data_IF_465720981755
#
_entry.id   IF_465720981755
#
_cell.length_a   1.000
_cell.length_b   1.000
_cell.length_c   1.000
_cell.angle_alpha   90.00
_cell.angle_beta   90.00
_cell.angle_gamma   90.00
#
_symmetry.space_group_name_H-M   'P 1'
#
loop_
_entity.id
_entity.type
_entity.pdbx_description
1 polymer ?
#
# COMPACT_ATOMS: atom_id res chain seq x y z
N UNK A 1 -3.69 6.31 -23.66
CA UNK A 1 -4.54 7.17 -22.94
C UNK A 1 -5.57 7.14 -23.73
N UNK A 2 -6.11 7.30 -24.64
CA UNK A 2 -7.35 7.23 -25.91
C UNK A 2 -8.20 6.82 -25.20
N UNK A 3 -8.03 5.26 -24.44
CA UNK A 3 -9.14 4.60 -23.57
C UNK A 3 -9.95 4.95 -22.59
N UNK A 4 -9.50 6.12 -22.17
CA UNK A 4 -9.80 6.26 -20.57
C UNK A 4 -10.56 7.52 -20.39
N UNK A 5 -11.69 7.72 -19.96
CA UNK A 5 -12.79 9.09 -19.71
C UNK A 5 -11.31 9.89 -19.41
N UNK A 6 -11.53 11.30 -20.09
CA UNK A 6 -11.04 13.00 -20.06
C UNK A 6 -10.39 12.71 -18.77
N UNK A 7 -11.60 12.69 -17.75
CA UNK A 7 -11.28 13.62 -16.50
C UNK A 7 -9.70 12.27 -15.88
N UNK A 8 -10.30 10.93 -15.25
CA UNK A 8 -9.98 10.10 -15.62
C UNK A 8 -7.89 10.38 -15.78
N UNK A 9 -8.30 10.18 -16.93
CA UNK A 9 -7.01 10.22 -18.05
C UNK A 9 -6.17 11.82 -17.43
N UNK A 10 -6.84 12.77 -17.27
CA UNK A 10 -5.95 13.86 -16.63
C UNK A 10 -5.61 13.54 -14.92
N UNK A 11 -6.68 13.34 -14.67
CA UNK A 11 -6.05 13.14 -12.79
C UNK A 11 -4.49 12.09 -13.15
N UNK A 12 -4.35 11.16 -13.98
CA UNK A 12 -3.35 10.00 -13.88
C UNK A 12 -2.13 10.15 -14.91
N UNK A 13 -2.73 11.38 -15.18
CA UNK A 13 -1.32 11.93 -16.06
C UNK A 13 -0.13 12.35 -15.42
N UNK A 14 0.21 13.04 -14.38
CA UNK A 14 1.26 13.25 -13.58
C UNK A 14 1.76 11.49 -13.01
N UNK A 15 1.11 10.77 -12.79
CA UNK A 15 1.65 9.49 -12.59
C UNK A 15 2.04 8.78 -13.63
N UNK A 16 1.27 9.03 -14.72
CA UNK A 16 2.03 8.28 -16.21
C UNK A 16 3.10 8.69 -15.92
N UNK A 17 3.63 9.99 -16.31
CA UNK A 17 4.68 11.01 -16.64
C UNK A 17 5.98 10.69 -15.66
N UNK A 18 5.44 10.36 -14.56
CA UNK A 18 6.49 9.85 -13.59
C UNK A 18 6.83 8.46 -13.72
N UNK A 19 6.13 7.29 -14.00
CA UNK A 19 6.32 6.41 -13.96
C UNK A 19 6.87 5.79 -15.80
N UNK A 20 6.52 6.12 -16.49
CA UNK A 20 6.67 6.10 -17.95
C UNK A 20 5.68 4.93 -18.33
N UNK A 21 4.46 4.77 -17.77
CA UNK A 21 3.85 3.91 -17.96
C UNK A 21 2.41 3.52 -17.80
N UNK A 22 1.36 3.67 -18.45
CA UNK A 22 0.22 3.32 -17.80
C UNK A 22 0.02 2.02 -17.22
N UNK A 23 -0.39 1.79 -15.78
CA UNK A 23 -0.51 0.58 -15.57
C UNK A 23 -2.03 -0.08 -15.62
N UNK A 24 -1.34 -2.00 -16.04
CA UNK A 24 -2.67 -2.25 -16.39
C UNK A 24 -4.14 -2.76 -15.33
N UNK A 25 -3.76 -1.95 -14.36
CA UNK A 25 -4.99 -1.74 -13.52
C UNK A 25 -5.53 -0.84 -14.01
N UNK A 26 -4.87 0.67 -14.07
CA UNK A 26 -5.66 1.73 -14.59
C UNK A 26 -6.60 1.31 -15.99
N UNK A 27 -5.99 0.59 -16.80
CA UNK A 27 -6.42 0.33 -18.18
C UNK A 27 -7.73 -1.15 -18.03
N UNK A 28 -7.76 -1.17 -16.87
CA UNK A 28 -8.78 -2.40 -16.73
C UNK A 28 -9.89 -1.57 -15.51
N UNK A 29 -9.50 -1.19 -14.76
CA UNK A 29 -10.45 0.08 -13.83
C UNK A 29 -11.13 1.38 -14.70
N UNK A 30 -10.63 1.22 -15.77
CA UNK A 30 -10.99 2.41 -16.77
C UNK A 30 -12.52 2.27 -17.06
N UNK A 31 -13.13 1.08 -16.87
CA UNK A 31 -14.73 0.60 -17.38
C UNK A 31 -15.64 1.03 -16.42
N UNK A 32 -14.84 1.37 -14.94
CA UNK A 32 -15.81 1.56 -14.29
C UNK A 32 -14.82 3.33 -13.50
N UNK A 33 -14.95 4.57 -14.25
CA UNK A 33 -13.73 5.74 -14.37
C UNK A 33 -14.76 6.03 -12.68
N UNK A 34 -15.32 6.56 -12.38
CA UNK A 34 -16.07 7.37 -11.15
C UNK A 34 -15.81 6.61 -9.97
N UNK A 35 -15.49 5.25 -10.00
CA UNK A 35 -15.54 4.48 -9.30
C UNK A 35 -13.68 4.80 -8.91
N UNK A 36 -12.99 3.94 -9.92
CA UNK A 36 -11.52 4.64 -9.66
C UNK A 36 -10.95 5.70 -9.56
N UNK A 37 -11.43 6.87 -9.73
CA UNK A 37 -11.85 8.34 -9.87
C UNK A 37 -11.58 8.25 -7.63
N UNK A 38 -12.55 8.08 -7.54
CA UNK A 38 -12.92 8.28 -5.85
C UNK A 38 -12.04 7.63 -5.14
N UNK A 39 -11.55 6.16 -5.86
CA UNK A 39 -10.46 5.10 -5.06
C UNK A 39 -9.07 5.82 -4.94
N UNK A 40 -9.05 6.51 -5.64
CA UNK A 40 -7.84 7.52 -6.06
C UNK A 40 -7.55 8.69 -5.44
N UNK A 41 -8.73 9.16 -5.22
CA UNK A 41 -8.74 10.90 -4.10
C UNK A 41 -8.61 10.14 -2.60
N UNK A 42 -9.55 8.68 -2.63
CA UNK A 42 -9.07 7.86 -1.43
C UNK A 42 -7.57 7.76 -0.71
N UNK A 43 -7.23 7.17 -1.72
CA UNK A 43 -5.27 6.51 -1.99
C UNK A 43 -4.66 7.98 -1.48
N UNK A 44 -4.75 9.42 -2.18
CA UNK A 44 -4.15 10.32 -2.22
C UNK A 44 -4.41 10.38 -0.78
N UNK A 45 -5.86 11.15 -0.42
CA UNK A 45 -6.16 11.48 1.18
C UNK A 45 -5.51 10.72 2.22
N UNK A 46 -5.27 9.49 2.13
CA UNK A 46 -4.81 8.78 2.90
C UNK A 46 -3.22 8.85 3.25
N UNK A 47 -2.61 9.06 1.80
CA UNK A 47 -1.05 9.32 1.58
C UNK A 47 -0.70 10.53 2.19
N UNK A 48 -1.73 11.82 2.28
CA UNK A 48 -1.63 12.94 3.04
C UNK A 48 -1.37 12.88 4.28
N UNK A 49 -2.19 12.15 4.95
CA UNK A 49 -2.61 12.08 6.23
C UNK A 49 -1.82 11.30 6.92
N UNK A 50 -0.92 10.59 6.14
CA UNK A 50 0.25 9.40 7.12
C UNK A 50 1.72 9.95 6.36
N UNK A 51 2.65 9.61 7.51
CA UNK A 51 4.19 9.64 7.18
C UNK A 51 4.69 8.86 5.69
N UNK A 52 5.31 8.92 5.19
CA UNK A 52 5.88 7.96 3.62
C UNK A 52 6.11 6.58 4.64
N UNK A 53 6.81 6.77 5.63
CA UNK A 53 7.42 5.31 6.14
C UNK A 53 6.10 4.70 6.68
N UNK A 54 4.88 4.91 7.13
CA UNK A 54 3.82 4.22 7.68
C UNK A 54 3.40 4.06 6.67
N UNK A 55 2.93 4.54 5.38
CA UNK A 55 2.20 4.36 3.88
C UNK A 55 2.83 3.32 3.36
N UNK A 56 4.20 3.56 3.49
CA UNK A 56 5.14 2.05 2.65
C UNK A 56 4.98 1.22 3.43
N UNK A 57 4.65 1.43 4.79
CA UNK A 57 4.80 -0.17 5.67
C UNK A 57 3.73 -1.06 5.75
N UNK A 58 2.71 -0.10 5.34
CA UNK A 58 1.23 -0.55 5.50
C UNK A 58 1.29 -1.35 4.04
N UNK A 59 1.56 -0.46 2.71
CA UNK A 59 1.26 -1.32 1.34
C UNK A 59 1.90 -2.48 1.21
N UNK A 60 3.67 -2.44 1.68
CA UNK A 60 4.22 -3.50 1.27
C UNK A 60 4.08 -4.39 2.02
N UNK A 61 3.56 -4.56 3.45
CA UNK A 61 2.87 -5.25 4.11
C UNK A 61 1.50 -6.25 4.32
N UNK A 62 0.40 -5.13 3.34
CA UNK A 62 -0.31 -6.10 2.48
C UNK A 62 -0.45 -6.69 1.24
N UNK A 63 0.75 -6.04 0.53
CA UNK A 63 1.03 -7.11 -0.40
C UNK A 63 1.69 -7.94 -0.42
N UNK A 64 2.72 -8.48 0.17
CA UNK A 64 3.29 -9.44 1.15
C UNK A 64 2.76 -10.23 1.63
N UNK A 65 1.10 -9.62 2.23
CA UNK A 65 0.63 -11.12 2.85
C UNK A 65 -0.87 -11.33 2.07
N UNK A 66 -0.78 -10.53 0.95
CA UNK A 66 -1.68 -10.83 0.04
C UNK A 66 -1.37 -11.51 -1.41
N UNK A 67 -0.12 -11.82 -1.41
CA UNK A 67 1.16 -12.12 -2.87
C UNK A 67 0.93 -11.18 -3.73
N UNK A 68 0.31 -10.34 -3.63
CA UNK A 68 0.57 -8.96 -4.86
C UNK A 68 1.66 -8.62 -4.98
N UNK A 69 2.03 -9.14 -6.18
CA UNK A 69 3.46 -8.93 -6.30
C UNK A 69 3.39 -7.56 -7.20
N UNK A 70 2.31 -7.27 -7.72
CA UNK A 70 2.09 -6.46 -8.66
C UNK A 70 2.78 -5.04 -7.55
N UNK A 71 2.11 -4.44 -6.75
CA UNK A 71 2.24 -3.71 -5.94
C UNK A 71 2.89 -3.51 -5.03
N UNK A 72 3.34 -4.82 -4.26
CA UNK A 72 4.96 -4.77 -3.60
C UNK A 72 5.96 -4.78 -4.36
N UNK A 73 6.23 -4.91 -5.92
CA UNK A 73 7.39 -3.90 -6.24
C UNK A 73 7.38 -2.77 -6.77
N UNK A 74 6.53 -2.58 -7.05
CA UNK A 74 5.87 -1.16 -7.31
C UNK A 74 6.51 -0.30 -5.76
N UNK A 75 6.00 -0.64 -4.95
CA UNK A 75 6.45 0.05 -3.31
C UNK A 75 7.60 -0.13 -3.00
N UNK A 76 8.52 -1.39 -3.31
CA UNK A 76 9.63 -1.52 -3.18
C UNK A 76 10.53 -0.58 -3.67
N UNK A 77 10.21 -0.16 -5.48
CA UNK A 77 10.85 1.08 -5.73
C UNK A 77 10.47 2.10 -5.92
N UNK A 78 9.16 2.36 -4.84
CA UNK A 78 9.15 3.62 -4.40
C UNK A 78 9.55 3.88 -2.90
N UNK A 79 10.02 2.72 -1.81
CA UNK A 79 10.28 2.91 -0.99
C UNK A 79 12.27 3.74 -1.06
N UNK A 80 12.71 2.60 -2.45
CA UNK A 80 14.29 3.48 -2.05
C UNK A 80 14.01 4.65 -3.22
N UNK A 81 13.17 5.26 -3.70
CA UNK A 81 13.16 6.76 -4.30
C UNK A 81 12.82 7.59 -2.91
N UNK A 82 11.80 6.88 -1.90
CA UNK A 82 12.10 8.09 -0.63
C UNK A 82 13.70 7.68 -0.19
N UNK A 83 14.44 7.25 -0.58
CA UNK A 83 15.46 6.57 0.84
C UNK A 83 15.89 5.99 1.72
N UNK A 84 14.63 4.64 1.67
CA UNK A 84 14.67 3.93 2.61
C UNK A 84 15.69 2.69 1.99
N UNK A 85 16.87 2.01 3.26
CA UNK A 85 17.08 1.32 2.79
C UNK A 85 16.57 -0.13 2.79
N UNK A 86 17.21 -0.80 1.60
CA UNK A 86 16.97 -2.30 1.14
C UNK A 86 16.57 -3.20 1.85
N UNK A 87 17.33 -2.65 3.35
CA UNK A 87 17.61 -4.12 4.63
C UNK A 87 16.13 -3.63 5.07
N UNK A 88 15.87 -2.30 5.46
CA UNK A 88 14.39 -2.74 6.04
C UNK A 88 12.82 -2.76 4.53
N UNK A 89 13.00 -2.40 3.80
CA UNK A 89 12.09 -3.09 2.40
C UNK A 89 11.75 -4.55 2.68
N UNK A 90 13.54 -5.30 3.14
CA UNK A 90 13.33 -6.48 3.35
C UNK A 90 12.90 -7.34 4.55
N UNK A 91 12.47 -6.77 5.38
CA UNK A 91 12.37 -6.94 6.93
C UNK A 91 10.91 -6.64 6.97
N UNK A 92 10.40 -5.27 6.29
CA UNK A 92 8.82 -5.27 6.29
C UNK A 92 8.43 -6.71 5.35
N UNK A 93 8.69 -6.38 3.94
CA UNK A 93 8.44 -7.88 3.41
C UNK A 93 8.10 -9.26 3.96
N UNK A 94 9.55 -9.65 4.88
CA UNK A 94 9.36 -11.17 5.95
C UNK A 94 7.69 -11.16 6.39
N UNK A 95 7.05 -9.80 6.91
CA UNK A 95 6.19 -10.28 7.84
C UNK A 95 6.64 -10.53 9.17
N UNK A 96 7.29 -10.24 9.40
CA UNK A 96 7.58 -11.03 10.80
C UNK A 96 8.50 -9.77 11.75
N UNK A 97 7.29 -8.64 12.45
CA UNK A 97 7.83 -7.83 13.04
C UNK A 97 9.26 -7.83 14.23
N UNK A 98 8.45 -8.58 14.89
CA UNK A 98 9.88 -9.40 16.40
C UNK A 98 10.71 -9.66 15.83
N UNK A 99 11.46 -10.14 14.87
CA UNK A 99 12.75 -10.43 14.57
C UNK A 99 13.45 -9.00 13.81
N UNK A 100 12.53 -8.22 13.05
CA UNK A 100 12.83 -6.71 12.40
C UNK A 100 13.67 -5.81 13.57
N UNK A 101 14.87 -6.24 12.74
CA UNK A 101 15.97 -4.99 13.53
C UNK A 101 15.93 -3.69 12.82
N UNK A 102 15.48 -3.53 11.41
CA UNK A 102 15.14 -2.03 10.58
C UNK A 102 14.30 -1.41 11.28
N UNK A 103 13.32 -1.99 12.03
CA UNK A 103 11.77 -1.21 12.12
C UNK A 103 12.00 -0.96 13.89
N UNK A 104 11.80 0.36 13.52
CA UNK A 104 11.45 1.63 14.78
C UNK A 104 10.13 0.27 15.38
N UNK A 105 9.97 0.96 16.89
CA UNK A 105 8.88 0.32 17.57
C UNK A 105 7.79 0.61 17.31
N UNK A 106 7.46 1.96 16.86
CA UNK A 106 6.18 2.31 15.84
C UNK A 106 5.93 1.77 14.87
N UNK A 107 6.62 0.96 14.20
CA UNK A 107 6.90 0.35 12.43
C UNK A 107 6.66 -0.86 12.99
N UNK A 108 7.00 -1.61 13.93
CA UNK A 108 6.89 -2.56 14.60
C UNK A 108 5.25 -3.22 15.20
N UNK A 109 4.78 -2.00 16.11
CA UNK A 109 3.54 -1.52 16.47
C UNK A 109 2.42 -1.76 15.01
N UNK A 110 3.09 -1.06 14.50
CA UNK A 110 2.04 -0.89 12.95
C UNK A 110 1.75 -2.15 11.75
N UNK A 111 3.22 -2.48 12.17
CA UNK A 111 3.22 -3.91 10.84
C UNK A 111 2.34 -5.09 12.02
N UNK A 112 2.81 -5.23 13.22
CA UNK A 112 1.67 -6.72 14.16
C UNK A 112 -0.07 -5.97 13.88
N UNK A 113 -0.51 -4.76 14.08
CA UNK A 113 -1.51 -4.39 14.39
C UNK A 113 -2.46 -5.17 12.76
N UNK A 114 -2.15 -4.59 11.37
CA UNK A 114 -1.82 -5.06 10.31
C UNK A 114 -2.11 -6.27 9.67
N UNK A 115 -0.98 -7.11 10.35
CA UNK A 115 -1.04 -9.06 10.11
C UNK A 115 -2.22 -9.23 11.30
N UNK A 116 -2.04 -8.62 12.48
CA UNK A 116 -3.52 -9.08 12.98
C UNK A 116 -4.79 -8.63 12.29
N UNK A 117 -4.91 -7.72 12.19
CA UNK A 117 -5.97 -7.50 11.06
C UNK A 117 -6.47 -7.99 10.41
N UNK A 118 -5.47 -8.43 9.33
CA UNK A 118 -5.23 -8.96 7.79
C UNK A 118 -5.58 -10.45 8.31
N UNK A 119 -5.23 -11.28 9.41
CA UNK A 119 -5.49 -12.45 9.47
C UNK A 119 -7.31 -12.59 10.08
N UNK A 120 -7.50 -12.19 10.93
CA UNK A 120 -8.73 -11.93 12.02
C UNK A 120 -9.57 -10.99 11.21
N UNK A 121 -9.87 -10.35 9.62
CA UNK A 121 -10.54 -9.50 9.20
C UNK A 121 -11.27 -8.73 10.24
N UNK A 122 -10.13 -8.02 10.79
CA UNK A 122 -10.25 -6.97 11.79
C UNK A 122 -10.57 -7.42 13.03
N UNK A 123 -10.90 -8.57 13.40
CA UNK A 123 -12.01 -9.32 14.74
C UNK A 123 -10.67 -9.49 15.65
N UNK A 124 -10.69 -8.95 17.53
CA UNK A 124 -10.02 -9.32 18.31
C UNK A 124 -8.81 -8.71 17.80
N UNK A 125 -8.62 -7.50 17.15
CA UNK A 125 -7.27 -6.61 17.02
C UNK A 125 -7.52 -5.59 18.28
N UNK A 126 -8.03 -5.31 19.43
CA UNK A 126 -7.73 -4.09 20.71
C UNK A 126 -6.26 -4.06 21.00
N UNK A 127 -5.59 -5.25 21.71
CA UNK A 127 -4.76 -5.23 21.85
C UNK A 127 -3.76 -4.77 20.99
N UNK A 128 -3.26 -5.41 19.99
CA UNK A 128 -2.13 -4.68 18.70
C UNK A 128 -2.70 -3.10 18.32
N UNK A 129 -4.03 -2.82 18.02
CA UNK A 129 -4.89 -1.18 17.67
C UNK A 129 -4.20 -0.36 18.80
N UNK A 130 -4.36 -0.94 20.30
CA UNK A 130 -3.85 0.55 21.38
C UNK A 130 -2.66 0.49 21.43
N UNK A 131 -1.89 -0.90 21.09
CA UNK A 131 0.00 -0.58 21.33
C UNK A 131 0.21 0.18 19.84
N UNK A 132 -0.46 0.41 18.95
CA UNK A 132 0.04 1.35 18.02
C UNK A 132 -0.59 2.36 17.89
N UNK A 133 -2.07 2.71 18.72
CA UNK A 133 -2.65 3.93 18.41
C UNK A 133 -1.92 4.82 19.30
N UNK A 134 -1.10 4.01 20.62
CA UNK A 134 -0.54 4.74 21.82
C UNK A 134 0.04 5.74 21.17
N UNK A 135 1.31 5.33 19.91
CA UNK A 135 2.23 5.52 19.65
C UNK A 135 2.20 7.04 18.34
N UNK A 136 1.24 7.07 17.90
CA UNK A 136 0.39 8.09 16.83
C UNK A 136 -0.68 9.09 17.22
N UNK A 137 -0.65 10.00 16.35
CA UNK A 137 -1.68 10.93 16.57
C UNK A 137 -3.32 9.75 16.44
N UNK A 138 -4.73 10.13 16.73
CA UNK A 138 -5.67 9.85 16.67
C UNK A 138 -6.11 9.33 14.81
N UNK A 139 -5.55 10.91 14.30
CA UNK A 139 -6.01 11.15 13.15
C UNK A 139 -5.14 9.66 12.17
N UNK A 140 -3.62 9.91 12.12
CA UNK A 140 -3.16 8.79 11.99
C UNK A 140 -3.14 7.83 12.34
N UNK A 141 -3.66 7.32 12.83
CA UNK A 141 -4.04 5.90 13.50
C UNK A 141 -5.50 5.36 13.25
N UNK A 142 -6.55 6.17 12.50
CA UNK A 142 -7.45 6.18 11.28
C UNK A 142 -6.85 5.72 10.05
N UNK A 143 -6.32 6.55 9.96
CA UNK A 143 -5.89 6.71 8.50
C UNK A 143 -5.09 5.36 7.90
N UNK A 144 -4.24 4.59 9.02
CA UNK A 144 -3.60 3.64 8.88
C UNK A 144 -4.40 2.23 8.90
N UNK A 145 -5.66 2.11 9.43
CA UNK A 145 -6.50 1.37 9.73
C UNK A 145 -7.54 1.47 8.42
N UNK A 146 -7.70 2.61 7.48
CA UNK A 146 -8.11 2.86 6.59
C UNK A 146 -6.91 2.20 5.25
N UNK A 147 -6.16 2.37 5.48
CA UNK A 147 -4.79 2.60 4.45
C UNK A 147 -4.40 1.09 4.02
N UNK A 148 -5.17 0.01 5.37
CA UNK A 148 -4.75 -1.57 5.03
C UNK A 148 -6.11 -1.65 4.30
N UNK A 149 -7.41 -1.34 4.37
CA UNK A 149 -8.57 -1.67 3.96
C UNK A 149 -8.44 -1.40 2.07
N UNK A 150 -7.83 -0.16 2.24
CA UNK A 150 -7.35 0.50 0.76
C UNK A 150 -6.27 -0.87 -0.01
N UNK A 151 -5.42 -1.28 0.42
CA UNK A 151 -4.50 -2.22 -0.34
C UNK A 151 -5.36 -3.48 -0.35
N UNK A 152 -6.10 -3.52 0.79
CA UNK A 152 -6.51 -5.49 0.64
C UNK A 152 -7.05 -5.29 -0.40
N UNK A 153 -8.17 -3.72 -0.84
CA UNK A 153 -9.54 -3.81 -2.13
C UNK A 153 -8.35 -4.01 -3.58
N UNK A 154 -7.23 -3.04 -3.26
CA UNK A 154 -6.54 -3.03 -4.33
C UNK A 154 -5.55 -4.60 -4.62
N UNK A 155 -5.15 -5.40 -3.56
CA UNK A 155 -4.83 -6.93 -4.01
C UNK A 155 -5.82 -7.76 -4.17
N UNK A 156 -7.35 -7.67 -4.16
CA UNK A 156 -8.36 -8.04 -4.54
C UNK A 156 -8.48 -7.80 -6.01
N UNK A 157 -8.43 -7.24 -6.49
CA UNK A 157 -8.70 -6.62 -7.69
C UNK A 157 -7.65 -7.26 -9.06
N UNK A 158 -5.98 -6.99 -8.43
CA UNK A 158 -4.78 -7.07 -9.21
C UNK A 158 -4.97 -8.73 -9.10
N UNK A 159 -4.94 -9.51 -8.11
CA UNK A 159 -4.78 -11.05 -8.08
C UNK A 159 -5.92 -11.78 -8.89
N UNK A 160 -7.58 -11.15 -8.25
CA UNK A 160 -8.13 -11.73 -9.30
C UNK A 160 -7.98 -11.43 -10.87
N UNK A 161 -7.89 -10.59 -11.75
CA UNK A 161 -7.23 -10.29 -12.96
C UNK A 161 -6.08 -10.75 -13.44
N UNK A 162 -4.90 -11.29 -12.61
CA UNK A 162 -3.71 -11.56 -12.62
C UNK A 162 -3.15 -10.82 -13.16
N UNK A 163 -2.99 -9.77 -12.94
CA UNK A 163 -1.89 -8.38 -13.47
C UNK A 163 -0.80 -8.81 -13.09
N UNK A 164 0.37 -9.00 -13.77
CA UNK A 164 1.30 -8.95 -13.87
C UNK A 164 2.35 -7.94 -13.15
N UNK A 165 3.28 -8.11 -12.65
CA UNK A 165 4.02 -6.75 -12.09
C UNK A 165 4.33 -5.75 -13.07
N UNK A 166 4.12 -4.74 -13.44
CA UNK A 166 4.64 -3.93 -14.13
C UNK A 166 6.54 -3.34 -14.06
N UNK A 167 6.91 -3.65 -13.15
CA UNK A 167 8.53 -3.63 -13.33
C UNK A 167 9.01 -4.77 -12.10
N UNK A 168 10.18 -5.22 -12.29
CA UNK A 168 10.93 -6.31 -10.95
C UNK A 168 11.09 -5.99 -10.02
N UNK A 169 10.77 -6.88 -8.89
CA UNK A 169 11.56 -6.66 -7.76
C UNK A 169 12.94 -5.91 -7.66
N UNK A 170 13.11 -5.37 -6.46
CA UNK A 170 14.52 -4.82 -6.52
C UNK A 170 15.30 -5.72 -5.94
N UNK A 171 15.01 -6.92 -5.48
CA UNK A 171 15.76 -8.28 -4.80
C UNK A 171 15.57 -9.44 -5.88
N UNK A 172 15.29 -9.11 -7.39
CA UNK A 172 15.39 -9.80 -8.32
C UNK A 172 16.55 -9.88 -9.46
#
# INVERSE_FOLDING_TARGET
MDELRADLGDYLAPRVKRLGYLGELFKCAGHAPDVTLHFMHFTDALKDALPDRLTELGALTVASFMENRYERHQHERLSVKLGFPNAWIAQVNRLDPDAASELSDLEKAAQRYALKALHTRGLATEKEFEAFAALVPPGEAMAFVLLIGRYVTHAMVVNTLKLAPPVPSIFE
#
